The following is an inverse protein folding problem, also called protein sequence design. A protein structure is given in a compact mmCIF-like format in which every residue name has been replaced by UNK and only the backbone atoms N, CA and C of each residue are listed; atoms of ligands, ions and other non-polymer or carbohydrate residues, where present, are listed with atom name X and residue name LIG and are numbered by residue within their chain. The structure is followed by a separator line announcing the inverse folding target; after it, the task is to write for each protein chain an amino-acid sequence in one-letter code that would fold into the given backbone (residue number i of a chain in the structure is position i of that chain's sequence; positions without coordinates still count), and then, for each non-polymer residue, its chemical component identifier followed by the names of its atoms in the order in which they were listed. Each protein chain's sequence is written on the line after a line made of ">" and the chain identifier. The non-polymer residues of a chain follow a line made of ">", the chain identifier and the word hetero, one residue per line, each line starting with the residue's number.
data_IF_537639294129
#
_entry.id   IF_537639294129
#
_cell.length_a   1.000
_cell.length_b   1.000
_cell.length_c   1.000
_cell.angle_alpha   90.00
_cell.angle_beta   90.00
_cell.angle_gamma   90.00
#
_symmetry.space_group_name_H-M   'P 1'
#
loop_
_entity.id
_entity.type
_entity.pdbx_description
1 polymer ?
#
# COMPACT_ATOMS: atom_id res chain seq x y z
N UNK A 1 -41.24 -10.64 38.29
CA UNK A 1 -39.76 -10.72 38.88
C UNK A 1 -39.42 -11.61 38.05
N UNK A 2 -38.98 -10.52 36.48
CA UNK A 2 -37.41 -10.02 36.19
C UNK A 2 -36.45 -10.56 37.11
N UNK A 3 -35.38 -11.46 36.25
CA UNK A 3 -34.57 -10.38 35.48
C UNK A 3 -34.26 -11.12 34.70
N UNK A 4 -33.84 -10.22 33.75
CA UNK A 4 -33.27 -10.36 31.99
C UNK A 4 -31.50 -10.39 32.47
N UNK A 5 -31.23 -11.66 31.72
CA UNK A 5 -29.74 -11.45 31.13
C UNK A 5 -29.61 -11.80 29.64
N UNK A 6 -30.32 -10.85 28.78
CA UNK A 6 -29.86 -10.62 27.12
C UNK A 6 -28.09 -10.66 27.21
N UNK A 7 -27.69 -11.23 27.24
CA UNK A 7 -25.91 -10.84 26.78
C UNK A 7 -26.05 -10.52 25.26
N UNK A 8 -25.55 -9.29 25.22
CA UNK A 8 -26.26 -8.86 23.61
C UNK A 8 -24.52 -8.93 23.68
N UNK A 9 -24.03 -9.86 22.80
CA UNK A 9 -22.69 -9.30 22.20
C UNK A 9 -22.43 -8.45 20.74
N UNK A 10 -21.90 -7.84 21.75
CA UNK A 10 -21.89 -6.03 20.68
C UNK A 10 -20.72 -6.49 19.48
N UNK A 11 -21.24 -6.74 18.17
CA UNK A 11 -20.57 -7.05 17.24
C UNK A 11 -19.25 -5.55 17.09
N UNK A 12 -18.27 -5.99 17.77
CA UNK A 12 -16.93 -5.17 17.45
C UNK A 12 -17.04 -4.86 15.77
N UNK A 13 -17.40 -3.84 14.98
CA UNK A 13 -17.48 -3.69 13.92
C UNK A 13 -15.89 -3.20 13.56
N UNK A 14 -14.65 -4.65 13.35
CA UNK A 14 -13.31 -4.57 13.41
C UNK A 14 -13.17 -3.94 11.83
N UNK A 15 -13.03 -2.96 11.66
CA UNK A 15 -13.43 -2.34 10.28
C UNK A 15 -11.80 -3.59 9.68
N UNK A 16 -12.45 -4.44 8.82
CA UNK A 16 -11.83 -5.39 7.91
C UNK A 16 -10.94 -4.46 6.84
N UNK A 17 -9.59 -4.83 7.32
CA UNK A 17 -8.46 -3.80 6.03
C UNK A 17 -8.96 -5.19 4.97
N UNK A 18 -9.23 -4.62 3.68
CA UNK A 18 -9.71 -4.58 2.48
C UNK A 18 -8.62 -6.09 1.95
N UNK A 19 -8.98 -7.64 2.07
CA UNK A 19 -8.00 -8.38 1.49
C UNK A 19 -7.52 -7.73 -0.36
N UNK A 20 -6.05 -7.68 -0.18
CA UNK A 20 -5.72 -7.45 -1.83
C UNK A 20 -6.12 -8.49 -3.24
N UNK A 21 -6.92 -8.50 -3.99
CA UNK A 21 -7.23 -8.81 -5.24
C UNK A 21 -5.91 -9.54 -5.91
N UNK A 22 -4.69 -9.74 -5.72
CA UNK A 22 -3.43 -9.53 -6.53
C UNK A 22 -2.32 -9.82 -5.42
N UNK A 23 -1.60 -10.29 -6.27
CA UNK A 23 -0.34 -10.29 -5.90
C UNK A 23 0.56 -9.04 -5.55
N UNK A 24 0.59 -7.86 -6.07
CA UNK A 24 0.83 -6.62 -6.94
C UNK A 24 0.19 -5.60 -5.62
N UNK A 25 -0.62 -5.99 -5.33
CA UNK A 25 -1.88 -5.11 -4.38
C UNK A 25 -1.12 -5.31 -2.89
N UNK A 26 -1.21 -6.63 -2.38
CA UNK A 26 -0.31 -7.59 -1.68
C UNK A 26 0.55 -6.76 -1.14
N UNK A 27 1.49 -6.73 -2.25
CA UNK A 27 3.10 -6.20 -2.12
C UNK A 27 3.37 -5.02 -1.86
N UNK A 28 2.71 -4.04 -2.35
CA UNK A 28 1.95 -2.68 -2.37
C UNK A 28 1.53 -2.06 -0.86
N UNK A 29 0.92 -3.02 -0.83
CA UNK A 29 0.07 -2.59 0.97
C UNK A 29 1.14 -2.58 1.84
N UNK A 30 1.68 -3.86 1.72
CA UNK A 30 2.96 -4.86 2.76
C UNK A 30 4.11 -3.48 2.60
N UNK A 31 4.37 -2.75 1.67
CA UNK A 31 5.17 -1.81 1.59
C UNK A 31 5.35 -0.57 2.25
N UNK A 32 3.74 -0.69 1.85
CA UNK A 32 3.07 0.58 2.99
C UNK A 32 3.01 0.87 4.10
N UNK A 33 2.53 -0.44 4.70
CA UNK A 33 2.17 -0.76 5.94
C UNK A 33 3.89 -1.16 6.82
N UNK A 34 4.73 -0.68 6.27
CA UNK A 34 6.08 -0.43 6.44
C UNK A 34 6.68 0.49 6.83
N UNK A 35 5.51 1.40 6.17
CA UNK A 35 6.71 3.04 6.46
C UNK A 35 7.08 3.51 4.52
N UNK A 36 7.33 2.27 4.21
CA UNK A 36 7.46 2.97 2.37
C UNK A 36 6.72 3.70 1.82
N UNK A 37 6.98 5.01 1.88
CA UNK A 37 6.03 6.22 1.85
C UNK A 37 6.12 6.35 0.30
N UNK A 38 7.65 6.25 -0.66
CA UNK A 38 7.36 6.42 -2.01
C UNK A 38 8.15 5.24 -2.69
N UNK A 39 7.20 4.57 -4.04
CA UNK A 39 8.31 3.66 -4.90
C UNK A 39 8.65 4.79 -6.41
N UNK A 40 9.67 3.97 -6.52
CA UNK A 40 10.45 4.78 -7.34
C UNK A 40 10.91 3.96 -8.50
N UNK A 41 9.96 3.99 -9.68
CA UNK A 41 10.03 3.12 -11.02
C UNK A 41 9.94 3.56 -11.78
N UNK A 42 10.56 2.35 -12.64
CA UNK A 42 10.21 2.94 -14.27
C UNK A 42 8.98 1.95 -14.70
N UNK A 43 8.16 2.35 -15.96
CA UNK A 43 7.15 2.20 -16.66
C UNK A 43 7.62 1.16 -17.89
N UNK A 44 7.24 -0.10 -17.32
CA UNK A 44 7.02 -1.21 -18.74
C UNK A 44 6.11 -2.57 -18.51
N UNK A 45 6.57 -3.30 -19.54
CA UNK A 45 5.69 -4.31 -19.41
C UNK A 45 5.61 -5.28 -18.29
N UNK A 46 6.68 -5.54 -17.44
CA UNK A 46 6.95 -6.09 -16.47
C UNK A 46 6.35 -5.45 -14.97
N UNK A 47 6.13 -4.05 -15.73
CA UNK A 47 5.55 -3.42 -14.32
C UNK A 47 3.96 -3.46 -14.66
N UNK A 48 3.44 -3.69 -15.44
CA UNK A 48 1.93 -4.00 -15.60
C UNK A 48 1.03 -4.27 -14.61
N UNK A 49 1.35 -5.59 -13.68
CA UNK A 49 0.49 -5.43 -12.54
C UNK A 49 0.53 -4.60 -11.43
N UNK A 50 1.79 -3.96 -11.66
CA UNK A 50 1.41 -2.90 -10.36
C UNK A 50 0.85 -1.87 -10.84
N UNK A 51 1.25 -1.57 -12.19
CA UNK A 51 -0.07 0.02 -12.56
C UNK A 51 -1.37 -0.55 -12.81
N UNK A 52 -1.74 -2.18 -12.38
CA UNK A 52 -3.09 -2.05 -12.55
C UNK A 52 -3.69 -2.19 -11.14
N UNK A 53 -2.67 -2.31 -10.11
CA UNK A 53 -3.22 -2.14 -8.99
C UNK A 53 -3.56 -0.90 -8.48
N UNK A 54 -2.65 0.30 -9.01
CA UNK A 54 -2.65 1.33 -8.98
C UNK A 54 -3.82 2.03 -9.15
N UNK A 55 -4.37 1.29 -10.61
CA UNK A 55 -5.92 1.85 -11.31
C UNK A 55 -6.80 1.77 -10.58
N UNK A 56 -7.14 0.19 -9.33
CA UNK A 56 -7.92 0.30 -8.33
C UNK A 56 -7.52 0.67 -7.29
N UNK A 57 -6.67 1.14 -6.76
CA UNK A 57 -6.59 1.95 -5.34
C UNK A 57 -7.49 2.38 -4.65
N UNK A 58 -8.62 3.63 -5.77
CA UNK A 58 -9.79 4.53 -5.16
C UNK A 58 -10.81 3.58 -4.90
N UNK A 59 -10.79 1.98 -5.74
CA UNK A 59 -12.08 1.71 -5.36
C UNK A 59 -11.76 0.64 -4.14
N UNK A 60 -10.26 -0.22 -4.07
CA UNK A 60 -9.40 -1.20 -3.22
C UNK A 60 -10.27 -0.62 -1.37
N UNK A 61 -9.54 0.92 -1.54
CA UNK A 61 -9.50 1.49 -0.06
C UNK A 61 -7.78 0.89 0.69
N UNK A 62 -7.37 0.44 -0.31
CA UNK A 62 -5.73 0.18 0.09
C UNK A 62 -4.97 1.04 -0.01
N UNK A 63 -3.75 1.24 0.59
CA UNK A 63 -2.70 2.07 1.27
C UNK A 63 -1.76 1.85 0.46
N UNK A 64 -1.30 2.12 -0.87
CA UNK A 64 -0.21 1.91 -1.52
C UNK A 64 1.23 3.16 -1.11
N UNK A 65 2.43 2.94 -1.41
CA UNK A 65 3.85 4.02 -1.35
C UNK A 65 2.91 4.72 -2.59
N UNK A 66 3.47 6.14 -2.54
CA UNK A 66 3.77 7.46 -4.02
C UNK A 66 4.23 6.57 -4.65
N UNK A 67 3.74 6.12 -5.99
CA UNK A 67 4.86 6.01 -7.41
C UNK A 67 5.70 7.40 -8.22
N UNK A 68 6.68 7.40 -7.88
CA UNK A 68 7.77 8.04 -9.09
C UNK A 68 7.89 7.76 -10.10
N UNK A 69 7.36 7.89 -11.34
CA UNK A 69 7.92 7.31 -12.57
C UNK A 69 9.33 8.08 -12.69
N UNK A 70 10.52 6.98 -13.33
CA UNK A 70 11.79 7.90 -14.00
C UNK A 70 11.95 6.76 -14.94
N UNK A 71 12.06 7.66 -16.56
CA UNK A 71 12.20 6.67 -17.67
C UNK A 71 13.64 5.75 -17.26
N UNK A 72 14.63 6.26 -16.68
CA UNK A 72 15.80 5.91 -16.63
C UNK A 72 15.69 5.13 -15.29
N UNK A 73 16.81 3.86 -15.07
CA UNK A 73 16.31 3.13 -13.81
C UNK A 73 18.23 4.03 -13.03
N UNK A 74 18.88 4.68 -13.75
CA UNK A 74 19.70 4.93 -13.12
C UNK A 74 19.56 6.28 -12.50
N UNK A 75 18.60 6.87 -13.04
CA UNK A 75 17.59 7.97 -12.29
C UNK A 75 16.88 7.71 -11.28
N UNK A 76 16.04 6.84 -10.98
CA UNK A 76 15.51 6.08 -10.37
C UNK A 76 15.88 6.02 -8.77
N UNK A 77 17.09 5.29 -9.10
CA UNK A 77 18.16 5.02 -8.16
C UNK A 77 18.52 6.19 -7.56
N UNK A 78 19.35 7.16 -8.71
CA UNK A 78 19.83 8.40 -7.87
C UNK A 78 18.84 9.23 -6.97
N UNK A 79 17.75 8.98 -7.11
CA UNK A 79 16.52 9.76 -6.33
C UNK A 79 16.24 8.94 -5.00
N UNK A 80 16.07 7.85 -5.30
CA UNK A 80 15.64 6.58 -3.76
C UNK A 80 17.12 7.25 -3.24
N UNK A 81 18.76 6.81 -3.19
CA UNK A 81 19.42 7.32 -2.76
C UNK A 81 19.18 8.90 -2.11
N UNK A 82 19.18 9.88 -3.04
CA UNK A 82 19.30 11.14 -2.40
C UNK A 82 17.94 11.21 -1.24
N UNK A 83 16.76 10.68 -1.53
CA UNK A 83 15.63 10.62 -0.50
C UNK A 83 16.09 9.33 0.98
N UNK A 84 16.79 8.57 1.26
CA UNK A 84 17.38 8.13 1.77
C UNK A 84 18.58 8.88 2.98
N UNK A 85 19.25 9.83 1.73
CA UNK A 85 20.04 10.38 2.45
C UNK A 85 19.64 11.78 3.34
N UNK A 86 18.21 12.31 2.74
CA UNK A 86 17.54 13.36 3.49
C UNK A 86 16.82 13.02 4.64
N UNK A 87 15.69 12.19 4.31
CA UNK A 87 14.95 11.35 5.36
C UNK A 87 15.39 10.39 6.44
N UNK A 88 16.78 9.64 6.01
CA UNK A 88 16.27 8.17 6.91
C UNK A 88 15.50 7.19 7.10
N UNK A 89 14.81 7.53 5.78
CA UNK A 89 13.67 6.51 5.61
C UNK A 89 13.88 5.57 4.44
N UNK A 90 13.35 4.21 4.41
CA UNK A 90 13.41 2.97 3.13
C UNK A 90 12.33 4.10 2.08
N UNK A 91 12.60 3.58 0.89
CA UNK A 91 11.91 3.49 -0.23
C UNK A 91 11.98 2.57 -1.08
#
# INVERSE_FOLDING_TARGET
>A
MKDEMTVQVQDTQVSLSKTPDSVAEAYLTILKSRGIDYLYMGAGTDTAPIVEAYSRVAQSGLKFPVPVIAVHENLAVGMAHGYYMVSGKPQ
#
